data_IF_428332339439
#
_entry.id   IF_428332339439
#
_cell.length_a   1.000
_cell.length_b   1.000
_cell.length_c   1.000
_cell.angle_alpha   90.00
_cell.angle_beta   90.00
_cell.angle_gamma   90.00
#
_symmetry.space_group_name_H-M   'P 1'
#
loop_
_entity.id
_entity.type
_entity.pdbx_description
1 polymer ?
#
# COMPACT_ATOMS: atom_id res chain seq x y z
N UNK A 1 3.60 12.71 34.38
CA UNK A 1 3.47 13.07 32.90
C UNK A 1 2.86 11.63 32.34
N UNK A 2 1.41 11.34 31.62
CA UNK A 2 1.54 10.41 31.01
C UNK A 2 2.35 10.55 29.24
N UNK A 3 2.95 9.50 29.68
CA UNK A 3 3.33 9.28 27.97
C UNK A 3 2.84 9.35 27.06
N UNK A 4 2.57 9.99 25.65
CA UNK A 4 1.69 9.58 24.56
C UNK A 4 1.67 8.65 24.54
N UNK A 5 0.73 7.64 24.57
CA UNK A 5 0.40 6.30 23.20
C UNK A 5 0.69 6.34 22.39
N UNK A 6 2.10 5.95 21.71
CA UNK A 6 2.08 6.04 20.37
C UNK A 6 1.57 4.86 20.06
N UNK A 7 0.58 4.87 18.57
CA UNK A 7 -0.02 3.95 18.11
C UNK A 7 0.59 3.45 16.76
N UNK A 8 1.61 2.44 16.71
CA UNK A 8 1.92 2.54 15.24
C UNK A 8 1.38 1.47 14.56
N UNK A 9 1.41 1.38 12.87
CA UNK A 9 0.76 0.91 12.19
C UNK A 9 1.77 -0.28 11.37
N UNK A 10 1.33 -0.79 11.05
CA UNK A 10 2.46 -2.22 10.38
C UNK A 10 1.66 -3.04 8.99
N UNK A 11 2.79 -2.57 8.27
CA UNK A 11 2.02 -2.90 6.90
C UNK A 11 3.69 -2.76 5.63
N UNK A 12 3.30 -3.31 3.92
CA UNK A 12 4.41 -3.37 3.17
C UNK A 12 3.22 -2.19 2.14
N UNK A 13 3.86 -0.88 2.81
CA UNK A 13 3.69 0.11 1.39
C UNK A 13 3.66 -0.45 0.06
N UNK A 14 3.38 0.28 -1.03
CA UNK A 14 3.29 -0.75 -2.44
C UNK A 14 4.51 -0.12 -3.16
N UNK A 15 5.20 0.84 -2.69
CA UNK A 15 6.91 1.00 -3.21
C UNK A 15 7.77 0.16 -2.99
N UNK A 16 7.53 -0.70 -1.71
CA UNK A 16 8.38 -1.68 -1.17
C UNK A 16 7.79 -3.06 -1.58
N UNK A 17 6.98 -3.25 -2.41
CA UNK A 17 6.07 -4.39 -2.63
C UNK A 17 7.05 -5.31 -3.50
N UNK A 18 8.10 -4.86 -4.32
CA UNK A 18 8.75 -5.73 -5.17
C UNK A 18 9.97 -6.33 -4.21
N UNK A 19 10.36 -5.81 -2.70
CA UNK A 19 10.92 -6.93 -2.11
C UNK A 19 10.65 -8.13 -1.08
N UNK A 20 9.35 -8.64 -1.33
CA UNK A 20 8.76 -9.29 -1.19
C UNK A 20 8.83 -10.90 -1.89
N UNK A 21 8.54 -12.16 -1.81
CA UNK A 21 8.25 -13.11 -2.26
C UNK A 21 7.22 -13.91 -1.70
N UNK A 22 6.19 -14.49 -2.28
CA UNK A 22 5.10 -15.64 -1.52
C UNK A 22 6.19 -17.04 -1.42
N UNK A 23 7.35 -17.00 -2.17
CA UNK A 23 8.37 -18.41 -2.12
C UNK A 23 9.51 -17.91 -1.41
N UNK A 24 10.23 -18.64 -0.73
CA UNK A 24 11.29 -18.70 -0.18
C UNK A 24 12.51 -18.92 -1.62
N UNK A 25 13.34 -17.50 -1.71
CA UNK A 25 13.97 -17.23 -2.37
C UNK A 25 15.84 -17.00 -1.89
N UNK A 26 16.94 -18.11 -1.92
CA UNK A 26 17.75 -18.54 -1.51
C UNK A 26 19.07 -18.44 -2.39
N UNK A 27 18.55 -18.22 -3.52
CA UNK A 27 20.09 -18.12 -4.58
C UNK A 27 19.99 -16.77 -5.48
N UNK A 28 20.89 -16.47 -6.12
CA UNK A 28 20.85 -15.55 -6.90
C UNK A 28 20.15 -16.19 -7.96
N UNK A 29 19.46 -16.84 -8.62
CA UNK A 29 19.09 -17.83 -10.20
C UNK A 29 17.53 -17.45 -9.66
N UNK A 30 17.20 -17.78 -8.43
CA UNK A 30 15.76 -17.55 -7.96
C UNK A 30 15.57 -16.27 -7.69
N UNK A 31 16.50 -14.73 -7.08
CA UNK A 31 16.26 -14.00 -7.27
C UNK A 31 15.87 -12.91 -8.44
N UNK A 32 16.88 -13.23 -9.59
CA UNK A 32 16.44 -13.14 -10.55
C UNK A 32 15.27 -13.64 -11.70
N UNK A 33 15.15 -14.79 -11.15
CA UNK A 33 13.50 -15.41 -11.63
C UNK A 33 12.48 -14.47 -10.99
N UNK A 34 12.16 -14.72 -9.98
CA UNK A 34 11.21 -13.65 -9.21
C UNK A 34 11.32 -12.04 -9.70
N UNK A 35 12.45 -11.58 -10.21
CA UNK A 35 12.41 -9.50 -10.36
C UNK A 35 11.71 -9.79 -11.72
N UNK A 36 11.97 -10.69 -12.53
CA UNK A 36 12.10 -11.16 -13.92
C UNK A 36 10.57 -11.31 -14.04
N UNK A 37 9.73 -11.86 -13.16
CA UNK A 37 8.28 -12.53 -13.07
C UNK A 37 7.70 -11.00 -12.53
N UNK A 38 8.17 -11.00 -11.67
CA UNK A 38 7.31 -9.42 -11.07
C UNK A 38 7.33 -7.48 -11.48
N UNK A 39 8.51 -8.06 -12.20
CA UNK A 39 8.69 -6.19 -12.80
C UNK A 39 8.77 -6.25 -14.21
N UNK A 40 7.68 -5.23 -14.58
CA UNK A 40 7.56 -4.97 -16.43
C UNK A 40 8.06 -2.90 -16.08
N UNK A 41 8.74 -3.04 -17.47
CA UNK A 41 9.63 -3.79 -18.37
C UNK A 41 10.41 -4.80 -17.68
N UNK A 42 10.60 -5.30 -18.48
CA UNK A 42 12.07 -6.51 -17.59
C UNK A 42 13.26 -5.95 -16.89
N UNK A 43 13.95 -6.22 -15.86
CA UNK A 43 14.46 -5.30 -14.99
C UNK A 43 15.89 -5.24 -15.97
N UNK A 44 16.92 -4.23 -15.91
CA UNK A 44 18.27 -4.77 -16.18
C UNK A 44 19.22 -5.27 -15.67
N UNK A 45 20.15 -5.77 -16.02
CA UNK A 45 21.46 -6.04 -15.12
C UNK A 45 21.97 -5.73 -14.05
N UNK A 46 22.22 -4.39 -14.17
CA UNK A 46 22.49 -3.44 -13.57
C UNK A 46 21.29 -3.10 -12.28
N UNK A 47 19.86 -3.08 -12.51
CA UNK A 47 18.98 -3.08 -11.64
C UNK A 47 18.92 -4.52 -10.91
N UNK A 48 19.43 -5.51 -10.93
CA UNK A 48 19.06 -6.79 -10.45
C UNK A 48 20.49 -7.03 -9.41
N UNK A 49 21.58 -6.64 -10.22
CA UNK A 49 22.57 -6.44 -9.07
C UNK A 49 22.38 -5.64 -7.52
N UNK A 50 21.70 -4.54 -7.72
CA UNK A 50 21.38 -3.48 -6.34
C UNK A 50 19.99 -3.95 -5.85
N UNK A 51 19.48 -4.96 -6.37
CA UNK A 51 17.75 -5.63 -6.06
C UNK A 51 18.68 -6.70 -4.60
N UNK A 52 18.14 -6.53 -3.58
CA UNK A 52 18.42 -7.51 -2.67
C UNK A 52 17.66 -8.67 -3.03
N UNK A 53 18.09 -9.74 -1.95
CA UNK A 53 17.32 -11.19 -1.86
C UNK A 53 16.27 -10.84 -1.28
N UNK A 54 14.97 -11.44 -2.17
CA UNK A 54 13.14 -11.01 -1.96
C UNK A 54 13.39 -11.40 -0.06
N UNK A 55 11.91 -10.90 0.52
CA UNK A 55 11.91 -11.37 2.05
C UNK A 55 10.97 -12.17 1.87
N UNK A 56 10.97 -13.43 2.05
CA UNK A 56 9.75 -14.40 2.47
C UNK A 56 8.81 -13.95 3.22
N UNK A 57 7.38 -13.80 2.27
CA UNK A 57 6.74 -12.77 2.80
C UNK A 57 5.82 -13.41 4.30
N UNK A 58 5.76 -14.31 4.39
CA UNK A 58 5.35 -15.37 5.56
C UNK A 58 5.85 -15.31 6.82
N UNK A 59 7.52 -15.19 6.79
CA UNK A 59 8.25 -14.32 7.65
C UNK A 59 8.16 -13.05 7.92
N UNK A 60 7.93 -12.43 7.35
CA UNK A 60 7.55 -10.73 7.76
C UNK A 60 5.95 -10.87 8.17
N UNK A 61 5.06 -11.71 7.56
CA UNK A 61 3.94 -11.45 8.20
C UNK A 61 3.51 -12.08 9.84
N UNK A 62 4.61 -13.30 9.91
CA UNK A 62 4.63 -14.26 11.41
C UNK A 62 5.09 -12.98 12.64
N UNK A 63 6.22 -11.77 11.75
CA UNK A 63 6.83 -10.77 12.94
C UNK A 63 5.77 -9.29 12.81
N UNK A 64 5.38 -9.18 11.68
CA UNK A 64 3.89 -7.78 11.92
C UNK A 64 2.76 -8.39 12.86
N UNK A 65 2.53 -9.84 13.08
CA UNK A 65 1.95 -10.41 14.32
C UNK A 65 2.11 -10.43 15.16
N UNK A 66 3.63 -10.55 15.67
CA UNK A 66 3.99 -10.64 16.73
C UNK A 66 3.76 -9.00 17.71
N UNK A 67 4.38 -7.73 16.08
CA UNK A 67 4.30 -6.54 16.62
C UNK A 67 2.59 -6.33 17.32
N UNK A 68 1.54 -7.00 16.85
CA UNK A 68 0.24 -6.87 16.67
C UNK A 68 -0.48 -7.05 18.16
N UNK A 69 0.34 -8.20 18.53
CA UNK A 69 0.09 -8.53 20.01
C UNK A 69 0.20 -7.23 21.49
N UNK A 70 1.39 -6.62 20.31
CA UNK A 70 1.88 -5.45 22.05
C UNK A 70 0.67 -4.15 21.24
N UNK A 71 0.08 -4.30 20.32
CA UNK A 71 -1.26 -3.53 19.68
C UNK A 71 -0.59 -2.86 18.68
N UNK A 72 -1.39 -1.88 18.13
CA UNK A 72 -1.09 -0.74 16.75
C UNK A 72 -2.35 -1.00 15.51
N UNK A 73 -1.99 -1.13 14.49
CA UNK A 73 -2.65 -0.65 13.32
C UNK A 73 -2.27 -1.13 11.91
N UNK A 74 -3.19 -1.49 10.76
CA UNK A 74 -2.70 -1.95 10.09
C UNK A 74 -2.00 -0.88 9.04
N UNK A 75 -1.34 -0.54 7.97
CA UNK A 75 -0.71 0.21 7.01
C UNK A 75 0.87 0.95 6.76
N UNK A 76 1.00 0.92 6.06
CA UNK A 76 0.56 1.90 4.89
C UNK A 76 0.75 0.74 4.30
N UNK A 77 -0.53 0.43 3.61
CA UNK A 77 -0.56 -0.69 3.13
C UNK A 77 -1.62 -0.29 1.52
N UNK A 78 -1.41 -0.28 -0.22
CA UNK A 78 -2.04 -0.35 -0.70
C UNK A 78 -1.63 -0.54 -2.14
N UNK A 79 -1.98 -0.02 -3.53
CA UNK A 79 -1.64 -0.02 -4.39
C UNK A 79 -1.01 1.51 -5.57
N UNK A 80 0.06 1.27 -5.87
CA UNK A 80 0.56 2.32 -6.55
C UNK A 80 1.04 1.66 -8.03
N UNK A 81 0.32 2.38 -9.11
CA UNK A 81 0.32 2.26 -10.62
C UNK A 81 1.30 2.89 -11.02
N UNK A 82 1.95 4.51 -10.82
CA UNK A 82 2.94 4.62 -10.88
C UNK A 82 4.13 5.05 -10.59
N UNK A 83 3.97 4.37 -9.51
CA UNK A 83 5.52 3.74 -8.62
C UNK A 83 6.40 3.27 -9.47
N UNK A 84 8.05 3.67 -9.72
CA UNK A 84 8.88 3.13 -10.60
C UNK A 84 10.23 2.52 -9.34
N UNK A 85 10.22 1.46 -9.64
CA UNK A 85 11.56 1.11 -8.55
C UNK A 85 13.45 1.75 -8.62
N UNK A 86 13.36 2.35 -7.91
CA UNK A 86 14.56 2.89 -7.65
C UNK A 86 15.75 2.05 -8.35
N UNK A 87 16.62 2.67 -8.73
CA UNK A 87 17.60 2.13 -9.86
C UNK A 87 18.50 1.38 -8.48
N UNK A 88 18.31 2.14 -7.82
CA UNK A 88 19.36 1.55 -5.75
C UNK A 88 18.58 0.19 -5.63
N UNK A 89 17.55 -0.36 -6.21
CA UNK A 89 16.61 -1.50 -5.49
C UNK A 89 15.85 -1.08 -4.45
N UNK A 90 15.98 -0.40 -3.46
CA UNK A 90 14.91 0.64 -2.71
C UNK A 90 15.24 2.25 -2.72
N UNK A 91 14.16 2.11 -1.85
CA UNK A 91 14.14 3.92 -1.99
C UNK A 91 14.78 3.85 -0.05
N UNK A 92 16.16 4.88 -0.51
CA UNK A 92 16.45 5.62 0.69
C UNK A 92 17.57 6.75 0.39
N UNK A 93 18.16 7.31 1.24
CA UNK A 93 19.01 8.26 1.46
C UNK A 93 20.31 8.17 0.49
N UNK A 94 20.40 7.27 -0.52
CA UNK A 94 21.16 7.01 -1.13
C UNK A 94 20.90 8.07 -2.60
N UNK A 95 20.94 9.58 -2.31
CA UNK A 95 20.65 10.48 -3.22
C UNK A 95 21.55 10.28 -4.94
N UNK A 96 20.98 10.34 -5.96
CA UNK A 96 21.45 9.85 -7.52
C UNK A 96 21.06 8.98 -8.07
N UNK A 97 20.64 7.62 -7.82
CA UNK A 97 20.63 6.54 -8.86
C UNK A 97 19.58 7.08 -9.80
N UNK A 98 18.30 7.75 -9.16
CA UNK A 98 17.28 8.14 -9.81
C UNK A 98 16.10 6.46 -9.79
N UNK A 99 15.03 6.73 -10.58
CA UNK A 99 14.10 6.09 -10.77
C UNK A 99 14.40 5.47 -12.21
N UNK A 100 14.40 3.53 -11.84
CA UNK A 100 13.97 2.37 -13.05
C UNK A 100 12.99 2.90 -14.09
N UNK A 101 12.67 2.18 -15.26
CA UNK A 101 11.94 2.35 -16.11
C UNK A 101 10.91 1.00 -15.75
N UNK A 102 11.43 0.27 -14.46
CA UNK A 102 10.44 -1.30 -14.03
C UNK A 102 9.08 -0.91 -13.27
N UNK A 103 8.71 -1.07 -13.01
CA UNK A 103 7.30 -1.01 -12.00
C UNK A 103 6.95 -2.34 -11.80
N UNK A 104 6.69 -2.87 -10.15
CA UNK A 104 5.88 -4.07 -9.76
C UNK A 104 4.19 -4.53 -10.70
N UNK A 105 4.42 -5.57 -10.72
CA UNK A 105 3.04 -6.08 -11.78
C UNK A 105 2.39 -5.94 -10.51
N UNK A 106 0.70 -5.21 -11.34
CA UNK A 106 -0.19 -4.83 -10.44
C UNK A 106 -0.98 -6.06 -9.58
N UNK A 107 -0.61 -7.32 -10.43
CA UNK A 107 -1.04 -8.32 -9.43
C UNK A 107 -0.07 -9.04 -8.57
N UNK A 108 0.93 -8.51 -8.30
CA UNK A 108 2.13 -9.14 -7.46
C UNK A 108 1.57 -7.82 -6.23
N UNK A 109 1.14 -6.34 -6.02
CA UNK A 109 1.18 -5.92 -5.48
C UNK A 109 -0.65 -6.06 -5.04
N UNK A 110 -1.48 -5.93 -5.95
CA UNK A 110 -2.51 -6.70 -4.94
C UNK A 110 -2.61 -7.96 -4.68
N UNK A 111 -1.81 -8.60 -4.82
CA UNK A 111 -1.38 -10.40 -3.68
C UNK A 111 -0.86 -9.75 -2.32
N UNK A 112 0.13 -8.87 -2.49
CA UNK A 112 0.57 -8.03 -0.97
C UNK A 112 -0.21 -7.52 -0.09
N UNK A 113 -1.21 -6.68 -0.93
CA UNK A 113 -2.30 -5.65 0.01
C UNK A 113 -3.18 -6.60 0.39
N UNK A 114 -3.84 -7.47 -0.51
CA UNK A 114 -4.82 -8.64 -0.14
C UNK A 114 -4.69 -9.28 1.22
N UNK A 115 -3.20 -9.84 1.42
CA UNK A 115 -2.67 -10.59 2.47
C UNK A 115 -2.97 -9.70 3.66
N UNK A 116 -2.66 -8.09 3.53
CA UNK A 116 -2.45 -7.96 4.77
C UNK A 116 -4.27 -7.38 5.06
N UNK A 117 -4.76 -6.97 4.01
CA UNK A 117 -6.72 -6.50 4.41
C UNK A 117 -7.21 -8.17 4.86
N UNK A 118 -6.81 -9.22 4.79
CA UNK A 118 -6.98 -10.02 4.98
C UNK A 118 -6.76 -10.59 6.49
N UNK A 119 -5.02 -10.00 6.99
CA UNK A 119 -5.08 -10.15 8.35
C UNK A 119 -5.95 -8.73 9.56
N UNK A 120 -5.94 -7.81 8.45
CA UNK A 120 -6.66 -6.29 9.22
C UNK A 120 -8.46 -7.00 9.78
N UNK A 121 -8.96 -7.69 8.70
CA UNK A 121 -10.04 -8.44 9.10
C UNK A 121 -10.41 -9.81 10.11
N UNK A 122 -9.27 -9.97 9.89
CA UNK A 122 -9.38 -11.32 11.14
C UNK A 122 -9.30 -10.71 12.24
N UNK A 123 -8.17 -9.80 12.48
CA UNK A 123 -8.20 -9.31 13.95
C UNK A 123 -8.42 -7.87 13.82
N UNK A 124 -9.54 -7.10 13.04
CA UNK A 124 -10.55 -6.43 13.23
C UNK A 124 -9.30 -5.22 13.56
N UNK A 125 -8.51 -4.98 13.09
CA UNK A 125 -7.65 -3.83 12.92
C UNK A 125 -7.95 -2.69 12.11
N UNK A 126 -7.90 -1.28 12.62
CA UNK A 126 -8.05 -0.36 11.51
C UNK A 126 -6.73 -0.57 10.64
N UNK A 127 -7.15 0.22 8.89
CA UNK A 127 -6.44 -0.17 8.20
C UNK A 127 -6.13 0.91 7.44
N UNK A 128 -4.99 1.93 7.33
CA UNK A 128 -4.42 2.97 6.39
C UNK A 128 -3.99 2.94 5.14
N UNK A 129 -4.99 2.78 3.70
CA UNK A 129 -4.62 2.45 2.50
C UNK A 129 -4.41 3.77 1.63
N UNK A 130 -2.95 3.33 1.31
CA UNK A 130 -2.54 3.88 -0.08
C UNK A 130 -2.78 3.67 -1.40
N UNK A 131 -3.27 4.98 -2.21
CA UNK A 131 -3.71 4.48 -3.74
C UNK A 131 -3.41 5.80 -4.41
N UNK A 132 -2.21 5.55 -5.55
CA UNK A 132 -2.30 6.16 -6.69
C UNK A 132 -2.76 5.58 -8.26
N UNK A 133 -3.48 5.92 -8.63
CA UNK A 133 -3.99 5.85 -10.62
C UNK A 133 -4.27 4.44 -10.49
N UNK A 134 -5.09 3.93 -9.51
CA UNK A 134 -5.99 2.26 -9.45
C UNK A 134 -6.82 2.05 -8.55
N UNK A 135 -7.56 3.56 -8.46
CA UNK A 135 -8.78 3.61 -7.58
C UNK A 135 -9.99 2.43 -7.37
N UNK A 136 -10.31 2.01 -8.65
CA UNK A 136 -11.20 1.32 -8.97
C UNK A 136 -10.68 -0.45 -8.23
N UNK A 137 -9.60 -0.64 -8.68
CA UNK A 137 -9.25 -2.08 -8.55
C UNK A 137 -8.68 -1.94 -6.76
N UNK A 138 -8.39 -1.07 -6.56
CA UNK A 138 -8.19 -0.98 -5.06
C UNK A 138 -9.56 -0.89 -4.10
N UNK A 139 -10.82 -0.60 -4.61
CA UNK A 139 -12.19 -0.67 -3.99
C UNK A 139 -12.50 -2.25 -4.15
N UNK A 140 -12.20 -2.68 -5.24
CA UNK A 140 -12.97 -4.21 -5.25
C UNK A 140 -11.74 -4.52 -4.68
N UNK A 141 -10.69 -4.35 -4.19
CA UNK A 141 -9.86 -5.70 -3.39
C UNK A 141 -10.43 -5.29 -1.94
N UNK A 142 -10.93 -4.11 -1.46
CA UNK A 142 -11.29 -4.06 -0.22
C UNK A 142 -12.76 -4.51 0.01
N UNK A 143 -13.85 -3.67 -1.06
CA UNK A 143 -15.31 -4.58 -0.74
C UNK A 143 -14.98 -6.07 -1.24
N UNK A 144 -14.22 -6.66 -1.83
CA UNK A 144 -14.21 -8.27 -1.70
C UNK A 144 -14.05 -8.98 -0.26
N UNK A 145 -12.94 -8.24 0.64
CA UNK A 145 -12.31 -8.52 1.24
C UNK A 145 -12.98 -8.41 3.27
N UNK A 146 -12.91 -6.92 3.17
CA UNK A 146 -13.53 -6.23 4.49
C UNK A 146 -14.79 -5.89 4.62
N UNK A 147 -14.93 -6.48 5.21
CA UNK A 147 -16.64 -6.43 5.70
C UNK A 147 -17.27 -5.85 7.15
N UNK A 148 -16.18 -5.31 7.60
CA UNK A 148 -16.94 -4.84 8.87
C UNK A 148 -16.62 -3.33 8.51
N UNK A 149 -17.27 -2.30 8.55
CA UNK A 149 -17.34 -0.84 8.66
C UNK A 149 -16.54 -0.47 9.67
N UNK A 150 -15.59 1.14 9.44
CA UNK A 150 -15.14 2.00 9.87
C UNK A 150 -13.12 1.16 10.26
N UNK A 151 -13.39 0.32 9.84
CA UNK A 151 -11.48 -0.17 9.78
C UNK A 151 -11.07 0.51 8.31
N UNK A 152 -11.49 1.11 7.78
CA UNK A 152 -10.64 2.16 5.87
C UNK A 152 -10.22 3.33 6.68
N UNK A 153 -9.57 3.28 6.43
CA UNK A 153 -9.09 4.82 6.39
C UNK A 153 -7.60 5.11 4.73
N UNK A 154 -8.94 5.78 4.17
CA UNK A 154 -7.72 6.07 2.50
C UNK A 154 -6.83 7.21 2.63
N UNK A 155 -5.38 7.00 3.11
CA UNK A 155 -4.20 7.74 3.37
C UNK A 155 -4.12 9.01 2.40
N UNK A 156 -3.88 10.17 1.90
CA UNK A 156 -4.04 11.01 0.69
C UNK A 156 -4.75 11.09 -0.28
N UNK A 157 -5.99 10.71 -0.12
CA UNK A 157 -7.52 10.34 -1.37
C UNK A 157 -7.00 11.24 -2.19
N UNK A 158 -6.59 10.98 -3.80
CA UNK A 158 -6.42 11.39 -4.94
C UNK A 158 -7.72 11.06 -6.22
N UNK A 159 -8.60 9.74 -5.28
CA UNK A 159 -9.47 9.69 -6.32
C UNK A 159 -10.72 10.81 -6.82
N UNK A 160 -11.75 10.52 -7.88
CA UNK A 160 -12.54 11.55 -7.73
C UNK A 160 -13.78 11.65 -6.97
N UNK A 161 -14.60 12.19 -7.13
CA UNK A 161 -15.78 11.86 -6.29
C UNK A 161 -16.51 11.13 -6.59
N UNK A 162 -16.62 10.68 -7.55
CA UNK A 162 -17.69 9.86 -8.17
C UNK A 162 -17.21 8.21 -7.30
N UNK A 163 -16.10 8.19 -7.49
CA UNK A 163 -15.23 6.83 -7.06
C UNK A 163 -15.34 7.11 -5.29
N UNK A 164 -15.27 8.16 -4.73
CA UNK A 164 -15.71 8.23 -3.12
C UNK A 164 -17.01 7.71 -3.05
N UNK A 165 -17.99 8.62 -3.56
CA UNK A 165 -19.40 7.84 -3.46
C UNK A 165 -19.54 6.43 -3.18
N UNK A 166 -18.92 5.33 -4.10
CA UNK A 166 -18.78 3.96 -4.49
C UNK A 166 -18.36 3.87 -2.25
N UNK A 167 -17.29 4.49 -2.54
CA UNK A 167 -17.12 4.35 -1.02
C UNK A 167 -18.02 4.51 0.30
N UNK A 168 -18.58 5.34 0.26
CA UNK A 168 -19.48 5.85 0.89
C UNK A 168 -20.50 5.14 1.52
N UNK A 169 -21.30 4.60 0.11
CA UNK A 169 -22.35 3.68 -0.07
C UNK A 169 -21.65 2.58 0.27
N UNK A 170 -20.69 2.17 0.21
CA UNK A 170 -19.81 0.66 1.02
C UNK A 170 -19.92 0.40 2.76
N UNK A 171 -19.11 1.49 2.79
CA UNK A 171 -18.03 2.06 4.25
C UNK A 171 -18.97 3.36 4.75
N UNK A 172 -19.72 3.30 5.74
CA UNK A 172 -20.38 4.93 5.64
C UNK A 172 -19.80 5.30 6.77
N UNK A 173 -18.63 4.83 7.55
CA UNK A 173 -17.95 5.21 8.42
C UNK A 173 -16.28 5.19 7.91
N UNK A 174 -16.34 5.58 6.06
CA UNK A 174 -15.03 5.51 5.68
C UNK A 174 -14.36 6.96 6.48
N UNK A 175 -13.23 6.53 6.48
CA UNK A 175 -12.04 7.81 6.85
C UNK A 175 -11.05 8.37 5.61
N UNK A 176 -10.72 9.34 5.28
CA UNK A 176 -9.44 10.57 4.49
C UNK A 176 -9.08 10.46 5.27
N UNK A 177 -7.71 10.75 5.06
CA UNK A 177 -6.64 11.94 5.37
C UNK A 177 -6.36 12.51 4.03
N UNK A 178 -5.93 14.01 4.52
CA UNK A 178 -5.59 14.96 3.09
C UNK A 178 -3.98 15.04 3.70
N UNK A 179 -3.22 15.73 2.51
CA UNK A 179 -2.40 16.87 2.79
C UNK A 179 -2.35 18.22 1.83
N UNK A 180 -1.85 19.12 2.32
CA UNK A 180 -2.08 20.64 1.65
C UNK A 180 -1.41 20.55 0.67
N UNK A 181 -0.37 20.38 0.42
CA UNK A 181 0.93 19.97 -0.75
C UNK A 181 0.46 19.24 -1.71
N UNK A 182 -0.18 18.10 -1.40
CA UNK A 182 -0.62 16.66 -2.55
C UNK A 182 -1.96 16.71 -2.91
N UNK A 183 -2.70 17.20 -1.80
CA UNK A 183 -4.23 16.90 -1.96
C UNK A 183 -5.05 18.70 -2.20
N UNK A 184 -4.60 19.42 -1.41
CA UNK A 184 -5.51 21.10 -1.38
C UNK A 184 -5.54 21.04 -2.71
N UNK A 185 -4.09 21.52 -3.50
CA UNK A 185 -3.93 22.34 -4.45
C UNK A 185 -4.69 21.90 -5.93
N UNK A 186 -4.66 20.60 -5.65
CA UNK A 186 -4.79 19.81 -6.85
C UNK A 186 -6.34 18.93 -7.07
N UNK A 187 -6.45 19.04 -6.11
CA UNK A 187 -7.82 18.19 -6.20
C UNK A 187 -9.09 18.57 -4.92
N UNK A 188 -8.97 20.19 -4.71
CA UNK A 188 -9.47 20.53 -3.55
C UNK A 188 -11.27 20.70 -4.37
N UNK A 189 -11.78 20.95 -5.68
CA UNK A 189 -13.26 20.99 -5.81
C UNK A 189 -13.17 19.28 -5.62
N UNK A 190 -12.64 18.23 -5.40
CA UNK A 190 -13.22 16.95 -5.03
C UNK A 190 -13.40 16.89 -3.47
N UNK A 191 -12.47 17.63 -2.94
CA UNK A 191 -12.45 17.61 -1.43
C UNK A 191 -13.29 18.47 -0.59
N UNK A 192 -13.99 19.49 -1.77
CA UNK A 192 -14.95 20.32 -1.44
C UNK A 192 -16.16 19.38 -1.08
N UNK A 193 -16.64 19.13 -2.19
CA UNK A 193 -17.76 17.59 -2.69
C UNK A 193 -17.55 17.12 -1.82
N UNK A 194 -16.96 16.52 -1.21
CA UNK A 194 -16.26 15.29 -0.15
C UNK A 194 -17.02 15.96 1.29
N UNK A 195 -16.00 17.21 1.39
CA UNK A 195 -16.81 17.42 2.63
C UNK A 195 -18.06 18.25 2.94
N UNK A 196 -18.95 18.88 1.70
CA UNK A 196 -20.09 19.09 1.66
C UNK A 196 -21.19 17.69 2.11
N UNK A 197 -20.90 16.94 1.23
CA UNK A 197 -21.36 15.31 1.33
C UNK A 197 -21.82 14.76 2.80
N UNK A 198 -20.79 15.12 3.33
CA UNK A 198 -21.12 14.77 5.17
C UNK A 198 -22.03 15.67 5.83
N UNK A 199 -22.84 16.86 5.68
CA UNK A 199 -23.37 17.72 6.28
C UNK A 199 -25.31 17.36 5.67
N UNK A 200 -25.13 16.78 4.34
CA UNK A 200 -26.46 16.28 3.83
C UNK A 200 -27.09 14.78 4.21
N UNK A 201 -26.20 13.95 4.14
CA UNK A 201 -26.58 12.50 5.13
C UNK A 201 -27.24 12.04 6.57
#
# INVERSE_FOLDING_TARGET
>A
MQVPAVIPSYGIHPWYSHLFSFVPVNTEEEKRKHYHEILNPAPTEELLTNLPMPIYLEDHIRTIERYLEAGGTIGEIGLDKVFRVPNSGFMGPLEGSGLSSCRVSMDHQVSIFETFLRMAQAKNKPVSIHCVGCHGKLFDSVQKIVKSPGLVTLHSYSGSYDQFKLWMKQYPDIRLSVSKVLNLDRYKDTLQKISIAKNDI
#
